data_IF_042562491166
#
_entry.id   IF_042562491166
#
_cell.length_a   1.000
_cell.length_b   1.000
_cell.length_c   1.000
_cell.angle_alpha   90.00
_cell.angle_beta   90.00
_cell.angle_gamma   90.00
#
_symmetry.space_group_name_H-M   'P 1'
#
loop_
_entity.id
_entity.type
_entity.pdbx_description
1 polymer ?
#
# COMPACT_ATOMS: atom_id res chain seq x y z
N UNK A 1 17.48 -8.95 -4.09
CA UNK A 1 16.11 -9.55 -4.50
C UNK A 1 16.04 -10.71 -5.02
N UNK A 2 14.61 -11.48 -4.63
CA UNK A 2 14.32 -12.85 -5.10
C UNK A 2 13.90 -13.04 -6.17
N UNK A 3 13.53 -11.62 -7.36
CA UNK A 3 12.64 -12.20 -8.51
C UNK A 3 11.30 -11.80 -8.21
N UNK A 4 11.04 -11.19 -6.80
CA UNK A 4 9.37 -11.00 -6.27
C UNK A 4 9.03 -9.90 -7.25
N UNK A 5 7.54 -9.74 -7.11
CA UNK A 5 6.66 -8.44 -7.75
C UNK A 5 7.26 -7.16 -6.97
N UNK A 6 7.18 -6.51 -7.24
CA UNK A 6 7.22 -4.94 -6.48
C UNK A 6 6.39 -4.85 -5.65
N UNK A 7 6.25 -5.34 -3.86
CA UNK A 7 4.84 -4.45 -3.42
C UNK A 7 4.98 -3.39 -2.79
N UNK A 8 4.01 -2.20 -2.76
CA UNK A 8 4.35 -1.12 -2.45
C UNK A 8 3.81 -1.48 -0.57
N UNK A 9 4.45 -0.92 0.15
CA UNK A 9 5.18 -0.75 1.55
C UNK A 9 4.90 0.65 2.24
N UNK A 10 4.02 0.80 3.57
CA UNK A 10 3.54 1.94 3.63
C UNK A 10 3.37 2.23 5.49
N UNK A 11 4.64 2.97 5.59
CA UNK A 11 4.59 3.04 7.32
C UNK A 11 3.37 4.28 7.81
N UNK A 12 2.49 3.75 7.84
CA UNK A 12 1.27 4.91 8.22
C UNK A 12 0.83 4.55 10.07
N UNK A 13 1.23 3.84 10.33
CA UNK A 13 -0.10 3.22 11.45
C UNK A 13 1.20 2.90 12.27
N UNK A 14 1.14 3.18 13.75
CA UNK A 14 2.04 2.59 14.59
C UNK A 14 0.87 1.26 14.88
N UNK A 15 2.19 0.14 15.78
CA UNK A 15 1.04 -0.86 16.07
C UNK A 15 0.30 -0.86 16.82
N UNK A 16 -0.22 -0.29 17.61
CA UNK A 16 -1.31 0.19 18.38
C UNK A 16 -2.14 0.37 17.80
N UNK A 17 -2.41 1.60 16.28
CA UNK A 17 -3.19 1.75 15.77
C UNK A 17 -3.68 0.67 14.47
N UNK A 18 -2.71 -0.05 14.14
CA UNK A 18 -2.68 -1.41 13.31
C UNK A 18 -3.89 -2.32 14.09
N UNK A 19 -3.11 -2.71 15.14
CA UNK A 19 -4.09 -3.72 16.31
C UNK A 19 -5.39 -3.45 15.87
N UNK A 20 -5.36 -2.02 16.69
CA UNK A 20 -7.21 -1.83 16.91
C UNK A 20 -8.12 -1.96 15.53
N UNK A 21 -7.37 -1.54 14.48
CA UNK A 21 -7.84 -1.50 13.25
C UNK A 21 -8.13 -3.17 12.66
N UNK A 22 -7.37 -4.06 13.00
CA UNK A 22 -7.38 -5.67 12.53
C UNK A 22 -8.16 -6.59 13.50
N UNK A 23 -8.51 -5.83 14.63
CA UNK A 23 -9.04 -6.35 15.58
C UNK A 23 -7.72 -7.75 16.35
N UNK A 24 -6.62 -7.29 16.09
CA UNK A 24 -5.52 -7.78 16.83
C UNK A 24 -4.51 -7.57 17.76
N UNK A 25 -4.15 -8.26 18.20
CA UNK A 25 -2.59 -7.68 19.08
C UNK A 25 -1.20 -7.84 18.68
N UNK A 26 -0.42 -6.76 18.81
CA UNK A 26 0.98 -6.96 18.07
C UNK A 26 0.82 -6.79 16.84
N UNK A 27 0.01 -6.40 15.94
CA UNK A 27 -0.07 -6.26 14.37
C UNK A 27 0.52 -5.27 13.91
N UNK A 28 2.09 -5.86 13.22
CA UNK A 28 3.13 -5.35 13.18
C UNK A 28 2.89 -4.62 11.45
N UNK A 29 2.60 -5.51 10.59
CA UNK A 29 2.39 -5.62 8.94
C UNK A 29 1.36 -6.28 8.85
N UNK A 30 0.53 -5.42 7.63
CA UNK A 30 -0.71 -5.89 6.77
C UNK A 30 -0.27 -5.92 5.52
N UNK A 31 -0.83 -7.28 4.70
CA UNK A 31 -1.09 -7.15 3.21
C UNK A 31 -2.49 -7.09 2.80
N UNK A 32 -2.68 -5.85 1.83
CA UNK A 32 -4.05 -6.02 1.02
C UNK A 32 -3.74 -6.97 -0.20
N UNK A 33 -5.01 -7.98 -0.35
CA UNK A 33 -5.05 -8.75 -1.24
C UNK A 33 -5.14 -7.28 -2.77
N UNK A 34 -4.98 -7.99 -3.62
CA UNK A 34 -4.90 -7.46 -5.26
C UNK A 34 -6.82 -7.66 -5.48
N UNK A 35 -6.63 -6.65 -6.61
CA UNK A 35 -8.41 -5.86 -7.06
C UNK A 35 -8.97 -4.68 -5.76
N UNK A 36 -10.25 -4.85 -6.44
CA UNK A 36 -10.88 -3.59 -6.37
C UNK A 36 -11.10 -3.13 -4.89
N UNK A 37 -11.22 -3.88 -3.89
CA UNK A 37 -10.78 -3.32 -2.72
C UNK A 37 -9.50 -2.92 -1.95
N UNK A 38 -8.37 -3.74 -2.98
CA UNK A 38 -6.95 -3.79 -2.46
C UNK A 38 -6.73 -2.23 -3.10
N UNK A 39 -6.87 -2.52 -4.38
CA UNK A 39 -6.72 -0.79 -4.98
C UNK A 39 -7.12 0.57 -4.39
N UNK A 40 -8.76 0.13 -3.57
CA UNK A 40 -9.29 1.31 -2.83
C UNK A 40 -8.75 2.01 -1.35
N UNK A 41 -7.79 0.56 -0.77
CA UNK A 41 -6.82 0.51 0.24
C UNK A 41 -5.75 1.81 -0.06
N UNK A 42 -5.09 1.00 -1.22
CA UNK A 42 -3.73 1.59 -1.62
C UNK A 42 -4.16 3.33 -1.75
N UNK A 43 -5.24 3.51 -2.63
CA UNK A 43 -5.45 5.29 -2.87
C UNK A 43 -5.90 5.94 -1.42
N UNK A 44 -6.21 5.15 -0.77
CA UNK A 44 -6.63 5.55 0.92
C UNK A 44 -5.40 5.95 1.16
N UNK A 45 -4.29 5.28 1.52
CA UNK A 45 -2.94 5.06 1.95
C UNK A 45 -2.32 6.35 1.76
N UNK A 46 -1.96 6.17 0.04
CA UNK A 46 -1.67 7.55 -0.82
C UNK A 46 -1.96 8.86 -0.18
N UNK A 47 -3.27 8.89 0.03
CA UNK A 47 -4.37 10.37 0.38
C UNK A 47 -3.74 10.68 1.94
N UNK A 48 -3.78 9.50 3.01
CA UNK A 48 -3.31 9.61 4.42
C UNK A 48 -2.05 10.06 4.13
N UNK A 49 -0.54 9.51 3.77
CA UNK A 49 0.53 9.71 3.54
C UNK A 49 0.46 11.46 2.99
N UNK A 50 -0.16 11.69 2.17
CA UNK A 50 -0.21 13.31 1.57
C UNK A 50 -0.79 14.24 2.69
N UNK A 51 -1.78 14.00 2.86
CA UNK A 51 -2.38 14.60 4.74
C UNK A 51 -1.40 14.66 5.49
N UNK A 52 -0.55 13.86 5.83
CA UNK A 52 0.32 13.91 6.88
C UNK A 52 1.81 14.53 6.81
N UNK A 53 1.94 15.30 5.26
CA UNK A 53 3.26 15.84 5.20
C UNK A 53 3.99 14.90 4.37
N UNK A 54 4.11 14.28 3.51
CA UNK A 54 4.39 13.05 2.99
C UNK A 54 4.99 13.55 1.85
N UNK A 55 6.84 13.37 0.92
CA UNK A 55 6.93 13.72 0.20
C UNK A 55 6.55 13.56 -1.43
N UNK A 56 6.31 14.70 -2.53
CA UNK A 56 5.67 14.13 -4.00
C UNK A 56 7.03 13.42 -4.32
N UNK A 57 8.38 12.62 -3.72
CA UNK A 57 8.92 12.37 -4.21
C UNK A 57 9.05 10.70 -4.21
N UNK A 58 8.41 10.70 -2.89
CA UNK A 58 7.89 9.32 -2.43
C UNK A 58 6.18 8.48 -2.89
N UNK A 59 5.43 9.84 -3.39
CA UNK A 59 4.28 9.58 -3.68
C UNK A 59 4.91 8.96 -5.26
N UNK A 60 5.88 9.39 -5.98
CA UNK A 60 6.14 9.37 -7.37
C UNK A 60 6.21 7.80 -7.09
N UNK A 61 7.06 7.16 -6.28
CA UNK A 61 7.30 6.12 -6.07
C UNK A 61 6.56 4.91 -5.74
N UNK A 62 5.52 5.66 -5.18
CA UNK A 62 4.55 5.01 -5.16
C UNK A 62 3.36 4.68 -6.33
N UNK A 63 3.29 5.60 -6.68
CA UNK A 63 2.41 6.16 -8.05
C UNK A 63 3.08 4.83 -9.43
N UNK A 64 4.56 4.73 -9.09
CA UNK A 64 4.91 4.05 -10.48
C UNK A 64 4.70 2.90 -10.68
N UNK A 65 4.91 2.22 -9.00
CA UNK A 65 4.76 0.58 -9.27
C UNK A 65 3.48 0.22 -9.27
N UNK A 66 2.61 1.07 -9.00
CA UNK A 66 1.06 0.79 -9.18
C UNK A 66 0.74 1.22 -10.92
N UNK A 67 1.10 1.55 -11.51
CA UNK A 67 1.08 1.82 -12.76
C UNK A 67 1.64 0.03 -13.25
N UNK A 68 2.64 -0.36 -12.96
CA UNK A 68 2.98 -1.65 -13.51
C UNK A 68 1.72 -3.19 -12.84
N UNK A 69 0.48 -2.91 -12.26
CA UNK A 69 0.03 -4.02 -12.14
C UNK A 69 -0.97 -4.09 -13.00
N UNK A 70 -1.36 -2.92 -13.36
CA UNK A 70 -2.89 -2.31 -14.23
C UNK A 70 -2.26 -2.95 -16.01
N UNK A 71 -0.45 -3.11 -15.90
CA UNK A 71 -0.21 -3.30 -17.45
C UNK A 71 -0.04 -5.39 -17.40
N UNK A 72 -0.40 -5.56 -16.18
CA UNK A 72 -0.42 -7.44 -15.83
C UNK A 72 -1.40 -7.74 -16.55
N UNK A 73 -2.79 -7.04 -16.30
CA UNK A 73 -3.89 -7.57 -16.68
C UNK A 73 -4.28 -8.23 -17.92
N UNK A 74 -3.87 -7.39 -19.01
CA UNK A 74 -4.44 -6.86 -20.47
C UNK A 74 -3.53 -8.07 -21.49
N UNK A 75 -3.34 -9.29 -20.59
CA UNK A 75 -3.00 -10.72 -21.79
C UNK A 75 -3.97 -12.01 -21.43
N UNK A 76 -5.15 -11.31 -21.65
CA UNK A 76 -5.87 -12.61 -21.95
C UNK A 76 -6.46 -13.19 -23.19
#
# INVERSE_FOLDING_TARGET
>A
HLGGPAILAYKLFPEAELSLALGGTNVIHAAVLAGDAGRAVQMRMVALDRYRGGSPDDLARLAAVADEDDAAEDME
#
